data_IF_580635869849
#
_entry.id   IF_580635869849
#
_cell.length_a   1.000
_cell.length_b   1.000
_cell.length_c   1.000
_cell.angle_alpha   90.00
_cell.angle_beta   90.00
_cell.angle_gamma   90.00
#
_symmetry.space_group_name_H-M   'P 1'
#
loop_
_entity.id
_entity.type
_entity.pdbx_description
1 polymer ?
#
# COMPACT_ATOMS: atom_id res chain seq x y z
N UNK A 1 7.18 12.09 23.46
CA UNK A 1 7.34 10.94 22.76
C UNK A 1 7.42 11.36 21.58
N UNK A 2 8.68 11.19 21.13
CA UNK A 2 8.69 11.50 19.70
C UNK A 2 8.03 10.91 18.63
N UNK A 3 7.66 12.01 18.33
CA UNK A 3 6.81 11.78 16.98
C UNK A 3 7.63 11.37 15.61
N UNK A 4 7.59 9.68 15.24
CA UNK A 4 8.99 9.75 14.46
C UNK A 4 8.85 10.41 12.68
N UNK A 5 9.79 10.66 12.54
CA UNK A 5 10.17 11.93 11.61
C UNK A 5 9.32 10.82 10.32
N UNK A 6 8.28 11.27 9.82
CA UNK A 6 7.19 10.16 8.98
C UNK A 6 8.17 10.47 7.34
N UNK A 7 8.80 9.92 7.15
CA UNK A 7 10.02 9.93 5.83
C UNK A 7 9.00 9.76 4.42
N UNK A 8 7.22 9.88 4.42
CA UNK A 8 6.72 9.99 3.05
C UNK A 8 6.46 11.58 3.27
N UNK A 9 7.12 12.19 3.31
CA UNK A 9 7.45 14.03 2.74
C UNK A 9 8.63 14.25 2.40
N UNK A 10 8.49 15.63 1.65
CA UNK A 10 9.62 16.63 1.55
C UNK A 10 9.14 17.76 1.47
N UNK A 11 9.86 18.64 2.20
CA UNK A 11 10.04 20.43 1.54
C UNK A 11 10.32 21.03 0.01
N UNK A 12 9.64 21.28 -0.85
CA UNK A 12 10.24 21.69 -1.61
C UNK A 12 9.82 23.51 -2.07
N UNK A 13 10.61 24.13 -2.46
CA UNK A 13 10.15 25.72 -2.53
C UNK A 13 9.41 25.80 -3.50
N UNK A 14 8.23 26.65 -3.42
CA UNK A 14 7.06 27.21 -4.20
C UNK A 14 7.04 28.56 -4.37
N UNK A 15 6.27 29.11 -5.30
CA UNK A 15 5.31 30.17 -5.07
C UNK A 15 3.90 30.40 -5.57
N UNK A 16 3.07 30.60 -4.33
CA UNK A 16 2.12 30.15 -4.01
C UNK A 16 1.27 31.74 -4.90
N UNK A 17 0.74 31.47 -5.38
CA UNK A 17 0.02 33.11 -6.22
C UNK A 17 -1.56 32.71 -5.89
N UNK A 18 -2.10 33.39 -5.09
CA UNK A 18 -3.45 33.60 -5.19
C UNK A 18 -4.03 35.09 -4.97
N UNK A 19 -4.81 35.12 -6.18
CA UNK A 19 -4.99 37.00 -6.77
C UNK A 19 -4.09 37.34 -7.74
N UNK A 20 -3.98 38.27 -6.90
CA UNK A 20 -3.00 39.40 -7.51
C UNK A 20 -1.68 39.58 -6.78
N UNK A 21 -1.35 38.43 -5.29
CA UNK A 21 -0.58 38.25 -4.76
C UNK A 21 0.35 36.90 -4.75
N UNK A 22 1.52 37.23 -5.04
CA UNK A 22 2.29 36.18 -5.07
C UNK A 22 3.43 36.05 -3.92
N UNK A 23 3.43 34.80 -3.35
CA UNK A 23 4.58 34.53 -2.77
C UNK A 23 5.27 33.54 -2.29
N UNK A 24 7.16 33.36 -2.08
CA UNK A 24 7.74 32.67 -1.75
C UNK A 24 7.85 32.16 -0.59
N UNK A 25 7.16 30.20 -0.47
CA UNK A 25 7.33 29.59 0.58
C UNK A 25 7.70 27.89 0.53
N UNK A 26 8.14 27.44 1.31
CA UNK A 26 8.44 26.08 1.23
C UNK A 26 7.16 25.15 1.71
N UNK A 27 6.96 24.21 0.67
CA UNK A 27 5.38 23.47 0.60
C UNK A 27 5.87 22.44 1.26
N UNK A 28 5.21 21.23 1.94
CA UNK A 28 5.18 19.66 1.96
C UNK A 28 4.20 19.37 0.88
N UNK A 29 5.20 18.54 0.08
CA UNK A 29 4.63 17.20 -0.93
C UNK A 29 5.42 15.72 -0.83
N UNK A 30 4.57 15.13 -0.88
CA UNK A 30 3.70 13.48 -1.00
C UNK A 30 5.50 12.87 -1.43
N UNK A 31 5.63 12.34 -0.69
CA UNK A 31 6.85 11.37 -1.91
C UNK A 31 6.52 9.94 -2.38
N UNK A 32 6.96 10.22 -3.48
CA UNK A 32 6.50 8.82 -4.59
C UNK A 32 8.09 8.33 -5.34
N UNK A 33 8.17 7.02 -4.59
CA UNK A 33 9.35 6.79 -5.13
C UNK A 33 9.10 5.00 -5.91
N UNK A 34 9.65 4.61 -6.61
CA UNK A 34 9.60 3.17 -6.99
C UNK A 34 10.63 2.09 -5.88
N UNK A 35 9.41 1.34 -6.36
CA UNK A 35 10.32 0.04 -4.79
C UNK A 35 10.08 -1.51 -5.82
N UNK A 36 11.62 -1.69 -5.91
CA UNK A 36 11.75 -3.35 -6.79
C UNK A 36 11.08 -4.52 -6.01
N UNK A 37 10.26 -5.48 -5.99
CA UNK A 37 9.53 -6.49 -4.87
C UNK A 37 10.43 -7.81 -5.77
N UNK A 38 11.55 -8.49 -5.19
CA UNK A 38 12.13 -9.64 -5.56
C UNK A 38 11.81 -10.62 -4.87
N UNK A 39 11.98 -12.21 -5.94
CA UNK A 39 11.33 -13.62 -4.77
C UNK A 39 12.94 -13.77 -4.84
N UNK A 40 13.24 -14.30 -3.71
CA UNK A 40 14.44 -15.02 -3.47
C UNK A 40 13.60 -16.85 -3.65
N UNK A 41 14.09 -17.10 -4.87
CA UNK A 41 13.74 -18.40 -5.07
C UNK A 41 14.77 -19.60 -5.54
N UNK A 42 14.67 -20.99 -5.49
CA UNK A 42 16.05 -21.66 -5.40
C UNK A 42 16.65 -21.77 -6.53
N UNK A 43 16.29 -21.24 -7.67
CA UNK A 43 16.78 -20.79 -8.90
C UNK A 43 17.67 -19.32 -8.77
N UNK A 44 17.81 -18.56 -7.93
CA UNK A 44 18.24 -17.41 -7.90
C UNK A 44 17.27 -16.47 -7.56
N UNK A 45 17.57 -14.85 -6.93
CA UNK A 45 16.37 -13.43 -7.87
C UNK A 45 16.12 -14.03 -8.36
N UNK A 46 14.39 -13.56 -8.69
CA UNK A 46 13.73 -13.41 -9.45
C UNK A 46 12.70 -11.48 -9.59
N UNK A 47 12.87 -10.85 -10.66
CA UNK A 47 11.80 -9.82 -10.11
C UNK A 47 10.82 -9.63 -10.04
N UNK A 48 9.88 -9.57 -9.30
CA UNK A 48 8.12 -9.89 -9.12
C UNK A 48 7.45 -8.30 -9.84
N UNK A 49 7.94 -7.28 -9.59
CA UNK A 49 7.64 -5.93 -9.63
C UNK A 49 7.51 -4.99 -9.26
N UNK A 50 7.75 -3.75 -10.58
CA UNK A 50 8.52 -2.36 -9.60
C UNK A 50 6.50 -1.44 -9.39
N UNK A 51 6.65 -1.31 -8.06
CA UNK A 51 5.25 -0.51 -7.44
C UNK A 51 5.61 0.92 -7.24
N UNK A 52 5.02 2.06 -7.57
CA UNK A 52 5.14 3.29 -6.85
C UNK A 52 4.63 3.65 -5.71
N UNK A 53 5.43 4.09 -4.69
CA UNK A 53 5.13 3.90 -3.34
C UNK A 53 5.05 5.15 -2.17
N UNK A 54 4.90 5.38 -1.39
CA UNK A 54 5.34 6.25 0.03
C UNK A 54 6.04 5.64 0.69
N UNK A 55 7.64 6.05 1.14
CA UNK A 55 8.83 5.06 1.47
C UNK A 55 7.97 5.32 3.10
N UNK A 56 8.19 3.98 3.88
CA UNK A 56 8.03 3.69 5.39
C UNK A 56 7.30 2.80 5.94
N UNK A 57 6.30 2.09 4.72
CA UNK A 57 5.39 0.97 5.53
C UNK A 57 5.64 -0.96 4.07
N UNK A 58 6.94 -0.25 3.34
CA UNK A 58 6.84 -1.46 2.40
C UNK A 58 7.30 -2.84 2.80
N UNK A 59 7.16 -3.06 3.73
CA UNK A 59 6.66 -4.63 4.37
C UNK A 59 4.89 -5.49 4.15
N UNK A 60 4.22 -3.92 4.92
CA UNK A 60 2.79 -4.27 4.60
C UNK A 60 2.49 -4.49 3.33
N UNK A 61 2.95 -3.17 2.30
CA UNK A 61 2.73 -3.07 1.11
C UNK A 61 2.63 -4.58 0.26
N UNK A 62 3.96 -5.11 0.72
CA UNK A 62 4.75 -5.98 -0.53
C UNK A 62 3.53 -6.91 0.51
N UNK A 63 3.77 -7.59 1.42
CA UNK A 63 2.52 -8.32 1.98
C UNK A 63 1.27 -8.81 1.91
N UNK A 64 1.17 -7.41 1.48
CA UNK A 64 -0.63 -6.97 1.06
C UNK A 64 -0.79 -7.30 -0.23
N UNK A 65 0.51 -7.17 -1.36
CA UNK A 65 0.31 -7.28 -2.56
C UNK A 65 0.14 -8.89 -2.84
N UNK A 66 1.25 -9.54 -2.54
CA UNK A 66 1.48 -10.78 -2.35
C UNK A 66 -0.13 -11.76 -2.40
N UNK A 67 -0.45 -11.39 -0.79
CA UNK A 67 -2.18 -11.66 -0.83
C UNK A 67 -3.10 -11.39 -1.84
N UNK A 68 -3.40 -10.21 -1.92
CA UNK A 68 -4.33 -9.75 -3.13
C UNK A 68 -3.80 -10.28 -4.10
N UNK A 69 -2.83 -10.80 -4.63
CA UNK A 69 -2.24 -11.07 -6.20
C UNK A 69 -2.58 -12.68 -5.74
N UNK A 70 -2.74 -13.55 -4.51
CA UNK A 70 -3.19 -14.71 -4.33
C UNK A 70 -1.51 -15.82 -4.54
N UNK A 71 -0.24 -14.91 -4.45
CA UNK A 71 0.77 -15.53 -4.58
C UNK A 71 0.93 -16.31 -2.86
N UNK A 72 0.25 -15.74 -2.20
CA UNK A 72 0.11 -16.15 -0.45
C UNK A 72 -1.28 -16.45 0.16
N UNK A 73 -1.80 -17.15 0.92
CA UNK A 73 -3.04 -17.40 1.76
C UNK A 73 -2.85 -17.22 2.91
N UNK A 74 -1.61 -16.79 3.57
CA UNK A 74 -1.59 -16.43 4.63
C UNK A 74 0.25 -16.04 4.72
N UNK A 75 0.31 -15.11 6.14
CA UNK A 75 1.78 -14.74 6.18
C UNK A 75 2.95 -15.46 6.48
N UNK A 76 2.52 -16.71 7.01
CA UNK A 76 2.99 -18.17 7.50
C UNK A 76 3.88 -18.56 6.34
N UNK A 77 3.59 -18.46 5.14
CA UNK A 77 3.99 -18.53 3.96
C UNK A 77 5.54 -17.99 3.54
N UNK A 78 5.71 -16.68 4.54
CA UNK A 78 6.64 -16.20 4.09
C UNK A 78 7.99 -16.44 5.33
N UNK A 79 9.09 -16.47 4.67
CA UNK A 79 9.79 -16.85 5.32
C UNK A 79 10.78 -15.63 5.95
N UNK A 80 10.92 -14.90 5.28
CA UNK A 80 11.42 -13.64 5.66
C UNK A 80 11.53 -12.34 4.25
N UNK A 81 11.12 -11.06 4.65
CA UNK A 81 10.74 -9.92 4.26
C UNK A 81 12.12 -8.62 4.31
N UNK A 82 13.00 -8.71 3.45
CA UNK A 82 14.35 -8.15 3.57
C UNK A 82 14.51 -6.97 2.91
N UNK A 83 14.07 -5.46 3.38
CA UNK A 83 15.07 -4.17 3.01
C UNK A 83 16.41 -4.65 2.56
N UNK A 84 16.19 -4.68 1.39
CA UNK A 84 18.33 -5.06 0.60
C UNK A 84 18.57 -3.54 0.24
N UNK A 85 18.10 -2.37 0.15
CA UNK A 85 18.48 -1.13 -0.20
C UNK A 85 17.30 -0.28 -0.17
N UNK A 86 16.69 1.17 -0.12
CA UNK A 86 16.09 1.89 0.18
C UNK A 86 14.97 2.11 -0.94
N UNK A 87 14.99 1.01 -2.14
CA UNK A 87 14.40 1.12 -2.94
C UNK A 87 14.17 -0.42 -3.55
N UNK A 88 14.54 -1.34 -2.73
CA UNK A 88 15.06 -2.78 -3.00
C UNK A 88 14.24 -3.91 -2.34
N UNK A 89 13.13 -4.62 -2.40
CA UNK A 89 12.69 -5.76 -0.95
C UNK A 89 12.62 -6.86 -1.67
N UNK A 90 13.04 -7.55 -0.91
CA UNK A 90 13.21 -9.52 -0.92
C UNK A 90 12.74 -10.21 -0.19
N UNK A 91 11.88 -10.93 -0.82
CA UNK A 91 10.89 -11.54 -0.45
C UNK A 91 11.37 -13.49 0.16
N UNK A 92 11.36 -14.07 0.69
CA UNK A 92 11.32 -15.68 0.79
C UNK A 92 10.24 -16.29 1.34
N UNK A 93 10.13 -17.17 0.54
CA UNK A 93 8.52 -18.03 0.92
C UNK A 93 9.06 -19.65 1.92
N UNK A 94 8.75 -19.96 2.97
CA UNK A 94 8.79 -20.92 3.42
C UNK A 94 9.00 -21.92 2.39
N UNK A 95 9.72 -23.30 2.59
CA UNK A 95 10.35 -24.29 2.11
C UNK A 95 9.41 -24.95 0.97
N UNK A 96 7.98 -24.90 1.54
CA UNK A 96 7.23 -26.03 1.18
C UNK A 96 5.94 -25.14 0.29
N UNK A 97 6.13 -23.70 0.24
CA UNK A 97 5.60 -22.98 -0.66
C UNK A 97 6.16 -22.83 -1.88
N UNK A 98 5.61 -22.65 -3.05
CA UNK A 98 5.76 -21.92 -4.39
C UNK A 98 4.93 -21.61 -5.23
N UNK A 99 4.80 -20.42 -4.79
CA UNK A 99 3.95 -19.67 -5.57
C UNK A 99 3.80 -20.10 -7.21
N UNK A 100 2.72 -20.29 -8.17
CA UNK A 100 2.90 -20.39 -9.65
C UNK A 100 2.98 -18.87 -10.09
N UNK A 101 4.28 -18.46 -10.44
CA UNK A 101 4.71 -17.05 -10.84
C UNK A 101 4.45 -16.99 -12.52
N UNK A 102 3.82 -18.64 -13.42
CA UNK A 102 3.52 -18.24 -14.76
C UNK A 102 2.51 -17.30 -15.11
N UNK A 103 1.31 -16.52 -13.84
CA UNK A 103 0.20 -15.72 -14.33
C UNK A 103 1.31 -14.16 -14.96
N UNK A 104 2.43 -14.30 -13.58
CA UNK A 104 3.26 -12.66 -13.58
C UNK A 104 4.71 -12.92 -14.52
N UNK A 105 4.62 -13.71 -16.10
CA UNK A 105 5.48 -13.46 -16.76
C UNK A 105 5.04 -11.91 -17.47
N UNK A 106 4.42 -11.48 -17.03
CA UNK A 106 3.73 -10.06 -17.63
C UNK A 106 4.27 -9.32 -16.56
N UNK A 107 5.22 -8.70 -16.22
CA UNK A 107 5.34 -7.14 -15.02
C UNK A 107 4.28 -6.51 -15.02
N UNK A 108 3.89 -6.66 -13.45
CA UNK A 108 2.63 -6.37 -13.69
C UNK A 108 2.55 -5.25 -13.45
N UNK A 109 1.58 -4.07 -14.40
CA UNK A 109 1.72 -2.71 -14.05
C UNK A 109 0.75 -2.23 -13.11
N UNK A 110 1.30 -2.32 -12.12
CA UNK A 110 0.76 -2.05 -10.90
C UNK A 110 0.58 -0.29 -11.12
N UNK A 111 -0.50 0.05 -11.71
CA UNK A 111 -0.89 1.28 -11.96
C UNK A 111 -1.80 1.74 -11.13
N UNK A 112 -2.05 3.39 -10.39
CA UNK A 112 -2.64 3.83 -9.75
C UNK A 112 -4.34 3.45 -9.62
N UNK A 113 -4.50 2.77 -10.59
CA UNK A 113 -5.72 2.53 -11.65
C UNK A 113 -6.47 0.58 -10.69
N UNK A 114 -7.59 1.13 -10.77
CA UNK A 114 -8.93 0.24 -9.17
C UNK A 114 -8.90 -1.31 -9.39
N UNK A 115 -6.94 -1.95 -9.92
CA UNK A 115 -6.70 -3.39 -9.58
C UNK A 115 -7.41 -4.34 -10.19
N UNK A 116 -8.06 -3.52 -11.50
CA UNK A 116 -8.45 -4.87 -12.66
C UNK A 116 -7.58 -4.88 -13.57
N UNK A 117 -6.35 -3.57 -14.18
CA UNK A 117 -5.49 -3.21 -14.96
C UNK A 117 -4.26 -4.02 -14.69
N UNK A 118 -4.69 -4.95 -15.44
CA UNK A 118 -3.52 -6.36 -15.29
C UNK A 118 -4.23 -7.70 -15.78
N UNK A 119 -5.75 -8.15 -15.06
CA UNK A 119 -6.11 -9.54 -15.02
C UNK A 119 -6.34 -9.41 -16.71
N UNK A 120 -5.91 -10.71 -17.18
CA UNK A 120 -5.93 -11.33 -18.64
C UNK A 120 -7.16 -11.98 -19.59
N UNK A 121 -8.19 -12.00 -18.46
CA UNK A 121 -9.85 -12.18 -19.25
C UNK A 121 -10.84 -11.30 -17.93
N UNK A 122 -12.37 -11.33 -18.52
CA UNK A 122 -13.06 -11.66 -17.24
C UNK A 122 -13.01 -12.05 -16.50
N UNK A 123 -12.46 -13.52 -16.90
CA UNK A 123 -13.15 -14.57 -15.80
C UNK A 123 -11.94 -14.50 -14.55
N UNK A 124 -11.12 -13.63 -14.87
CA UNK A 124 -9.78 -13.46 -14.18
C UNK A 124 -10.65 -12.29 -13.12
N UNK A 125 -11.44 -11.57 -13.12
CA UNK A 125 -12.42 -10.87 -12.19
C UNK A 125 -13.87 -11.62 -11.64
N UNK A 126 -14.09 -12.29 -12.30
CA UNK A 126 -15.13 -13.22 -11.62
C UNK A 126 -14.71 -14.34 -10.36
N UNK A 127 -13.47 -14.05 -10.16
CA UNK A 127 -13.08 -14.77 -8.92
C UNK A 127 -13.62 -14.81 -7.70
N UNK A 128 -14.15 -16.07 -7.23
CA UNK A 128 -15.07 -15.98 -6.11
C UNK A 128 -14.24 -15.83 -4.73
N UNK A 129 -14.57 -15.01 -3.81
CA UNK A 129 -13.62 -14.55 -2.62
C UNK A 129 -13.63 -16.05 -2.18
N UNK A 130 -12.12 -16.05 -1.25
CA UNK A 130 -11.45 -17.47 -1.27
C UNK A 130 -12.40 -17.45 0.59
N UNK A 131 -12.11 -16.23 1.31
CA UNK A 131 -13.03 -15.48 2.55
C UNK A 131 -14.22 -15.43 2.49
N UNK A 132 -14.96 -16.37 3.27
CA UNK A 132 -16.70 -15.88 3.54
C UNK A 132 -16.73 -15.03 4.58
N UNK A 133 -16.99 -13.52 4.70
CA UNK A 133 -17.20 -12.98 5.42
C UNK A 133 -19.00 -13.13 6.44
N UNK A 134 -18.66 -13.54 7.34
CA UNK A 134 -19.66 -13.45 8.32
C UNK A 134 -20.50 -12.14 8.01
N UNK A 135 -21.85 -12.05 8.24
CA UNK A 135 -22.67 -10.86 8.05
C UNK A 135 -22.52 -9.85 9.02
N UNK A 136 -22.09 -9.05 8.93
CA UNK A 136 -21.49 -7.93 9.75
C UNK A 136 -22.34 -6.77 9.49
N UNK A 137 -22.94 -5.90 10.65
CA UNK A 137 -23.37 -4.66 10.52
C UNK A 137 -23.33 -3.74 11.00
N UNK A 138 -22.24 -2.82 11.45
CA UNK A 138 -21.47 -1.56 12.21
C UNK A 138 -23.18 -0.64 12.54
N UNK A 139 -23.02 0.03 13.52
CA UNK A 139 -24.00 1.30 14.08
C UNK A 139 -24.05 1.97 12.71
N UNK A 140 -25.03 2.94 11.91
CA UNK A 140 -24.74 4.21 11.21
C UNK A 140 -24.21 4.68 12.67
N UNK A 141 -24.06 5.20 13.20
CA UNK A 141 -23.52 5.72 14.64
C UNK A 141 -21.77 5.86 14.28
N UNK A 142 -21.96 4.31 14.19
CA UNK A 142 -20.05 3.97 14.55
C UNK A 142 -19.56 4.40 12.70
N UNK A 143 -20.59 4.20 11.71
CA UNK A 143 -20.11 4.62 10.12
C UNK A 143 -19.77 6.22 10.20
N UNK A 144 -20.91 6.96 10.66
CA UNK A 144 -20.44 8.36 10.27
C UNK A 144 -19.27 9.04 11.73
N UNK A 145 -18.36 8.29 12.44
CA UNK A 145 -17.17 8.76 12.90
C UNK A 145 -15.63 8.09 12.60
N UNK A 146 -16.17 7.21 11.87
CA UNK A 146 -14.90 6.27 11.16
C UNK A 146 -13.90 7.90 10.30
N UNK A 147 -14.73 8.20 9.77
CA UNK A 147 -13.96 9.33 8.82
C UNK A 147 -13.35 10.38 9.54
N UNK A 148 -14.03 11.41 10.58
CA UNK A 148 -13.47 11.69 11.67
C UNK A 148 -11.59 11.26 12.33
N UNK A 149 -12.06 9.96 12.48
CA UNK A 149 -11.45 9.17 13.27
C UNK A 149 -10.19 8.82 12.49
N UNK A 150 -10.89 8.39 10.91
CA UNK A 150 -9.40 8.70 9.92
C UNK A 150 -8.42 9.91 9.62
N UNK A 151 -9.40 10.77 9.84
CA UNK A 151 -8.97 11.84 8.88
C UNK A 151 -8.17 12.39 10.07
N UNK A 152 -8.32 12.38 11.69
CA UNK A 152 -7.19 12.79 13.11
C UNK A 152 -5.80 11.67 12.83
N UNK A 153 -5.78 11.20 12.22
CA UNK A 153 -4.70 9.91 12.25
C UNK A 153 -4.02 10.32 10.88
N UNK A 154 -4.49 10.60 9.71
CA UNK A 154 -3.96 11.10 8.82
C UNK A 154 -2.61 12.37 8.64
N UNK A 155 -1.85 11.71 9.47
CA UNK A 155 -0.72 13.09 9.15
C UNK A 155 0.27 13.21 8.07
N UNK A 156 0.30 12.45 7.32
CA UNK A 156 0.71 12.42 5.90
C UNK A 156 -0.01 13.53 4.87
N UNK A 157 -1.44 13.29 4.79
CA UNK A 157 -2.30 14.02 4.23
C UNK A 157 -2.81 15.25 4.95
N UNK A 158 -2.48 15.57 5.64
CA UNK A 158 -2.60 16.93 6.65
C UNK A 158 -1.49 17.55 6.14
N UNK A 159 -0.52 17.08 5.95
CA UNK A 159 0.78 18.00 5.10
C UNK A 159 0.76 18.01 3.55
N UNK A 160 0.29 17.14 2.80
CA UNK A 160 0.74 17.21 2.07
C UNK A 160 -0.52 17.15 0.65
N UNK A 161 -1.81 16.91 1.53
CA UNK A 161 -3.02 16.63 0.52
C UNK A 161 -3.06 15.94 -0.50
N UNK A 162 -2.23 14.96 -1.00
CA UNK A 162 -1.63 14.00 -2.10
C UNK A 162 -2.04 12.31 -1.76
N UNK A 163 -2.43 11.92 -0.78
CA UNK A 163 -1.52 10.44 -0.15
C UNK A 163 -3.26 10.23 -0.17
N UNK A 164 -3.76 8.98 -0.26
CA UNK A 164 -4.55 7.97 0.22
C UNK A 164 -4.58 7.09 1.16
N UNK A 165 -5.57 6.85 2.40
CA UNK A 165 -5.29 6.10 3.54
C UNK A 165 -6.65 4.80 3.22
N UNK A 166 -6.03 3.70 3.80
CA UNK A 166 -6.56 2.53 3.89
C UNK A 166 -6.50 2.37 6.03
N UNK A 167 -7.66 2.28 6.57
CA UNK A 167 -7.85 2.16 7.87
C UNK A 167 -8.48 1.11 8.39
N UNK A 168 -7.98 0.34 9.25
CA UNK A 168 -8.62 -0.86 9.97
C UNK A 168 -9.54 -0.74 11.49
N UNK A 169 -10.53 -0.69 11.82
CA UNK A 169 -11.30 -0.61 13.04
C UNK A 169 -12.34 -2.11 13.24
N UNK A 170 -12.50 -2.29 14.18
CA UNK A 170 -13.23 -2.96 14.90
C UNK A 170 -14.62 -3.24 14.64
N UNK A 171 -15.95 -4.08 15.13
CA UNK A 171 -16.98 -3.64 15.27
C UNK A 171 -17.45 -2.85 15.53
N UNK A 172 -17.13 -1.87 16.44
CA UNK A 172 -17.26 -1.09 17.79
C UNK A 172 -16.24 0.69 17.21
N UNK A 173 -16.03 0.72 16.10
CA UNK A 173 -15.48 1.60 15.49
C UNK A 173 -14.34 2.58 16.37
N UNK A 174 -13.56 1.11 17.08
CA UNK A 174 -12.12 1.55 17.98
C UNK A 174 -11.11 1.14 16.33
N UNK A 175 -10.39 2.33 16.67
CA UNK A 175 -8.97 2.25 15.69
C UNK A 175 -8.02 1.16 15.86
N UNK A 176 -7.74 0.35 15.26
CA UNK A 176 -6.86 -1.11 14.94
C UNK A 176 -5.50 -0.37 14.34
N UNK A 177 -5.49 -0.39 12.86
CA UNK A 177 -4.20 0.31 12.35
C UNK A 177 -4.64 0.98 10.71
N UNK A 178 -3.40 1.93 10.29
CA UNK A 178 -3.79 2.53 8.58
C UNK A 178 -2.60 2.16 8.18
N UNK A 179 -2.62 2.63 7.10
CA UNK A 179 -1.57 2.59 6.06
C UNK A 179 -1.88 3.81 4.95
N UNK A 180 -1.11 4.19 5.21
CA UNK A 180 -0.84 6.30 4.46
C UNK A 180 0.07 5.86 2.51
N UNK A 181 -0.40 5.91 1.34
CA UNK A 181 0.29 5.82 0.06
C UNK A 181 -0.35 6.86 -1.04
N UNK A 182 0.61 6.94 -1.96
CA UNK A 182 0.40 8.09 -2.68
C UNK A 182 -0.57 6.89 -3.98
N UNK A 183 -0.50 5.83 -3.99
CA UNK A 183 -1.58 5.04 -4.65
C UNK A 183 -2.30 4.45 -3.56
N UNK A 184 -3.45 4.92 -3.72
CA UNK A 184 -4.95 3.76 -3.07
C UNK A 184 -4.90 2.26 -3.07
N UNK A 185 -4.11 1.50 -3.91
CA UNK A 185 -4.41 -0.04 -3.57
C UNK A 185 -2.69 -0.34 -2.53
N UNK A 186 -1.85 0.02 -2.58
CA UNK A 186 -0.62 0.12 -1.85
C UNK A 186 -0.92 0.47 -0.52
#
# INVERSE_FOLDING_TARGET
MEVEINNGSKQVPIRKVQEDVSIRMDDHVAIEEALLIQLKTRSGLQDLTITMRTPGEDEDLVVGLLFTEGLIDSSDQIESVVMVDPNCIQIEFVEDHQPNLSSTDRNFFSTSACGVCGKSSLDSIAEEPKHKLEPFSPSSSVLLKLYDQLASQQSLFSLTGGIHAAALFDEHGEFISMREDVGRHN
#
